data_IF_602079962280
#
_entry.id   IF_602079962280
#
_cell.length_a   1.000
_cell.length_b   1.000
_cell.length_c   1.000
_cell.angle_alpha   90.00
_cell.angle_beta   90.00
_cell.angle_gamma   90.00
#
_symmetry.space_group_name_H-M   'P 1'
#
loop_
_entity.id
_entity.type
_entity.pdbx_description
1 polymer ?
#
# COMPACT_ATOMS: atom_id res chain seq x y z
N UNK A 1 13.70 30.21 2.92
CA UNK A 1 12.89 29.99 1.60
C UNK A 1 12.56 28.96 1.16
N UNK A 2 11.31 28.21 1.61
CA UNK A 2 10.84 26.98 1.00
C UNK A 2 10.89 27.16 -0.74
N UNK A 3 11.66 26.87 -1.46
CA UNK A 3 11.52 27.06 -3.25
C UNK A 3 10.87 25.58 -3.54
N UNK A 4 9.57 26.01 -4.21
CA UNK A 4 8.92 25.22 -5.10
C UNK A 4 9.54 24.60 -6.08
N UNK A 5 9.96 23.62 -6.19
CA UNK A 5 10.61 23.36 -7.66
C UNK A 5 9.64 22.83 -8.55
N UNK A 6 9.54 22.53 -9.71
CA UNK A 6 8.33 22.18 -10.67
C UNK A 6 9.49 20.36 -10.73
N UNK A 7 7.74 19.58 -10.46
CA UNK A 7 7.89 18.11 -10.45
C UNK A 7 8.28 17.22 -11.71
N UNK A 8 9.44 17.13 -11.86
CA UNK A 8 9.87 15.99 -12.93
C UNK A 8 8.93 14.88 -13.54
N UNK A 9 8.93 14.39 -14.46
CA UNK A 9 8.18 13.68 -14.96
C UNK A 9 7.96 12.68 -13.94
N UNK A 10 9.32 12.01 -13.66
CA UNK A 10 9.05 11.42 -12.74
C UNK A 10 9.00 11.15 -11.75
N UNK A 11 8.31 12.43 -11.07
CA UNK A 11 7.75 12.68 -10.01
C UNK A 11 5.79 12.41 -10.10
N UNK A 12 5.57 12.91 -11.29
CA UNK A 12 4.18 12.61 -11.66
C UNK A 12 3.82 11.55 -11.78
N UNK A 13 4.57 10.49 -12.46
CA UNK A 13 4.53 8.89 -12.74
C UNK A 13 4.62 8.27 -10.90
N UNK A 14 5.76 8.66 -10.18
CA UNK A 14 5.22 8.07 -8.82
C UNK A 14 4.37 8.65 -8.36
N UNK A 15 3.69 9.52 -8.40
CA UNK A 15 2.46 10.05 -7.82
C UNK A 15 1.47 9.07 -8.26
N UNK A 16 1.14 9.43 -9.59
CA UNK A 16 0.38 8.17 -10.07
C UNK A 16 0.80 6.71 -9.60
N UNK A 17 1.51 6.16 -9.50
CA UNK A 17 1.26 5.22 -9.25
C UNK A 17 1.32 4.68 -7.50
N UNK A 18 1.73 5.84 -6.79
CA UNK A 18 1.14 6.26 -5.37
C UNK A 18 -0.50 6.12 -5.35
N UNK A 19 -1.48 6.88 -6.13
CA UNK A 19 -2.67 7.06 -5.97
C UNK A 19 -3.28 6.32 -6.15
N UNK A 20 -2.77 5.43 -7.47
CA UNK A 20 -3.39 4.14 -7.89
C UNK A 20 -3.22 2.66 -7.13
N UNK A 21 -2.03 2.50 -6.25
CA UNK A 21 -1.70 2.01 -5.27
C UNK A 21 -2.84 2.12 -4.10
N UNK A 22 -3.00 3.38 -3.60
CA UNK A 22 -3.82 4.00 -2.47
C UNK A 22 -5.27 3.30 -2.34
N UNK A 23 -5.49 3.59 -4.04
CA UNK A 23 -6.73 2.93 -4.74
C UNK A 23 -7.49 1.47 -4.43
N UNK A 24 -6.07 1.04 -4.64
CA UNK A 24 -6.24 -0.38 -4.63
C UNK A 24 -6.50 -1.12 -3.03
N UNK A 25 -6.09 -0.34 -2.05
CA UNK A 25 -6.08 -0.57 -0.67
C UNK A 25 -7.37 0.02 -0.15
N UNK A 26 -7.80 0.89 -0.33
CA UNK A 26 -9.01 1.58 -0.31
C UNK A 26 -10.36 0.55 0.18
N UNK A 27 -10.58 0.06 -1.01
CA UNK A 27 -12.00 -1.40 -0.34
C UNK A 27 -12.03 -2.00 0.29
N UNK A 28 -10.96 -3.00 0.60
CA UNK A 28 -10.63 -3.51 1.97
C UNK A 28 -10.46 -2.51 3.15
N UNK A 29 -9.98 -1.60 3.27
CA UNK A 29 -9.84 -0.50 4.73
C UNK A 29 -10.88 -0.30 4.97
N UNK A 30 -12.05 0.81 4.07
CA UNK A 30 -13.30 1.01 4.10
C UNK A 30 -13.74 0.20 4.54
N UNK A 31 -14.18 -1.30 4.29
CA UNK A 31 -14.98 -2.45 4.40
C UNK A 31 -14.73 -2.18 5.64
N UNK A 32 -14.22 -2.10 6.51
CA UNK A 32 -13.78 -2.77 8.03
C UNK A 32 -13.84 -1.60 8.87
N UNK A 33 -13.53 0.07 8.50
CA UNK A 33 -13.45 0.98 9.07
C UNK A 33 -14.82 1.40 9.01
N UNK A 34 -15.30 1.57 8.09
CA UNK A 34 -16.96 2.22 7.84
C UNK A 34 -17.83 1.33 7.43
N UNK A 35 -17.92 0.33 7.93
CA UNK A 35 -19.28 -1.02 8.05
C UNK A 35 -20.43 -0.27 6.89
N UNK A 36 -20.48 0.70 7.16
CA UNK A 36 -22.25 1.39 6.72
C UNK A 36 -22.12 1.72 5.07
N UNK A 37 -20.36 1.72 4.65
CA UNK A 37 -20.09 1.55 3.28
C UNK A 37 -20.31 -0.05 2.77
N UNK A 38 -20.52 -0.59 3.16
CA UNK A 38 -20.81 -2.43 2.56
C UNK A 38 -21.56 -2.24 1.72
N UNK A 39 -22.71 -1.81 1.70
CA UNK A 39 -23.93 -1.50 1.11
C UNK A 39 -24.07 -0.79 0.16
N UNK A 40 -22.84 0.17 0.11
CA UNK A 40 -22.73 0.84 -1.44
C UNK A 40 -21.93 0.15 -2.65
N UNK A 41 -22.53 0.76 -4.10
CA UNK A 41 -22.10 0.05 -4.92
C UNK A 41 -20.54 0.12 -4.99
N UNK A 42 -19.73 1.13 -4.93
CA UNK A 42 -18.56 1.50 -5.18
C UNK A 42 -17.58 0.64 -4.97
N UNK A 43 -17.49 0.25 -3.04
CA UNK A 43 -16.45 -0.87 -2.79
C UNK A 43 -16.39 -2.39 -3.53
N UNK A 44 -17.81 -2.87 -3.68
CA UNK A 44 -18.08 -3.79 -4.61
C UNK A 44 -16.91 -3.52 -5.92
N UNK A 45 -17.45 -2.51 -7.22
CA UNK A 45 -17.30 -2.12 -8.13
C UNK A 45 -15.26 -2.10 -8.28
N UNK A 46 -14.80 -1.65 -6.83
CA UNK A 46 -13.45 -1.41 -6.86
C UNK A 46 -12.99 -2.94 -6.80
N UNK A 47 -13.38 -3.49 -5.80
CA UNK A 47 -12.70 -5.27 -5.30
C UNK A 47 -12.44 -6.20 -6.49
N UNK A 48 -13.99 -5.79 -7.43
CA UNK A 48 -13.86 -6.49 -8.80
C UNK A 48 -12.40 -6.02 -10.01
N UNK A 49 -12.39 -4.84 -10.04
CA UNK A 49 -11.41 -4.37 -10.35
C UNK A 49 -10.13 -4.12 -9.87
N UNK A 50 -9.63 -4.60 -8.50
CA UNK A 50 -8.54 -4.56 -7.64
C UNK A 50 -7.18 -5.02 -8.54
N UNK A 51 -6.99 -6.21 -9.07
CA UNK A 51 -6.28 -6.96 -9.77
C UNK A 51 -5.59 -6.03 -11.36
N UNK A 52 -6.53 -5.42 -11.75
CA UNK A 52 -6.54 -4.56 -13.01
C UNK A 52 -5.51 -2.65 -12.19
N UNK A 53 -6.41 -2.24 -11.22
CA UNK A 53 -5.59 -1.02 -10.69
C UNK A 53 -4.59 -1.66 -9.97
N UNK A 54 -4.46 -2.75 -9.29
CA UNK A 54 -3.01 -3.10 -9.08
C UNK A 54 -1.26 -3.41 -10.13
N UNK A 55 -2.27 -3.67 -10.99
CA UNK A 55 -1.47 -3.74 -12.18
C UNK A 55 -0.97 -2.41 -13.02
N UNK A 56 -1.79 -1.13 -13.20
CA UNK A 56 -1.78 -0.31 -13.47
C UNK A 56 -0.64 0.41 -12.49
N UNK A 57 -1.04 0.31 -11.48
CA UNK A 57 -0.06 1.08 -10.08
C UNK A 57 1.73 0.36 -10.36
N UNK A 58 1.69 -0.84 -10.68
CA UNK A 58 2.75 -1.86 -10.78
C UNK A 58 3.27 -1.20 -12.35
N UNK A 59 2.65 -0.95 -13.48
CA UNK A 59 3.52 -0.33 -14.76
C UNK A 59 3.94 1.33 -14.55
N UNK A 60 2.77 2.07 -13.92
CA UNK A 60 3.41 3.10 -13.67
C UNK A 60 4.79 3.05 -12.75
N UNK A 61 4.58 2.79 -11.60
CA UNK A 61 5.63 2.02 -10.74
C UNK A 61 7.31 2.13 -11.24
N UNK A 62 7.03 1.04 -12.23
CA UNK A 62 7.72 0.55 -13.18
C UNK A 62 8.97 1.52 -14.20
N UNK A 63 7.68 2.63 -15.09
CA UNK A 63 8.02 3.80 -15.72
C UNK A 63 8.57 5.16 -14.29
N UNK A 64 8.12 5.35 -13.69
CA UNK A 64 9.06 5.76 -12.55
C UNK A 64 10.34 5.39 -12.00
N UNK A 65 10.75 4.23 -11.97
CA UNK A 65 11.87 3.64 -11.83
C UNK A 65 12.61 3.44 -12.63
N UNK A 66 12.06 3.27 -14.22
CA UNK A 66 13.11 3.36 -15.21
C UNK A 66 13.47 4.46 -15.68
N UNK A 67 12.70 5.88 -15.35
CA UNK A 67 13.15 7.06 -15.72
C UNK A 67 14.20 7.78 -14.32
N UNK A 68 14.00 7.00 -13.34
CA UNK A 68 14.97 7.33 -12.27
C UNK A 68 16.65 6.57 -12.39
N UNK A 69 16.24 5.77 -13.12
CA UNK A 69 17.73 5.28 -13.49
C UNK A 69 18.14 5.80 -14.19
N UNK A 70 17.57 6.28 -15.26
CA UNK A 70 17.99 6.92 -16.49
C UNK A 70 19.06 8.41 -15.34
N UNK A 71 18.50 8.89 -15.09
CA UNK A 71 18.13 10.52 -14.63
C UNK A 71 19.64 10.42 -13.09
N UNK A 72 19.38 9.26 -12.80
CA UNK A 72 20.61 9.26 -11.84
C UNK A 72 22.12 8.36 -12.33
N UNK A 73 21.91 8.26 -14.06
CA UNK A 73 23.32 7.03 -14.41
C UNK A 73 23.65 5.77 -13.02
N UNK A 74 22.65 5.26 -13.00
CA UNK A 74 22.70 4.54 -11.86
C UNK A 74 23.28 3.25 -12.10
N UNK A 75 24.56 2.81 -11.25
CA UNK A 75 25.07 1.61 -11.68
C UNK A 75 24.86 0.83 -10.27
N UNK A 76 24.60 -0.24 -10.83
CA UNK A 76 23.91 -1.56 -10.42
C UNK A 76 25.59 -1.95 -9.25
N UNK A 77 26.67 -1.88 -9.93
CA UNK A 77 27.86 -2.59 -9.20
C UNK A 77 28.53 -1.79 -8.26
N UNK A 78 27.73 -0.99 -8.07
CA UNK A 78 28.11 0.53 -6.83
C UNK A 78 27.13 0.25 -5.68
N UNK A 79 27.99 -0.14 -4.72
CA UNK A 79 27.45 -0.09 -3.11
C UNK A 79 26.96 0.90 -2.49
N UNK A 80 27.57 1.94 -2.99
CA UNK A 80 26.97 2.86 -2.28
C UNK A 80 25.66 3.21 -3.27
N UNK A 81 25.81 3.31 -4.37
CA UNK A 81 24.13 3.84 -5.01
C UNK A 81 23.34 2.64 -4.47
N UNK A 82 23.66 1.33 -4.85
CA UNK A 82 22.90 0.30 -4.27
C UNK A 82 22.23 0.89 -2.66
N UNK A 83 23.10 1.33 -1.97
CA UNK A 83 22.35 1.63 -0.68
C UNK A 83 21.51 2.94 -0.52
N UNK A 84 22.30 3.61 -1.16
CA UNK A 84 21.01 4.96 -1.65
C UNK A 84 19.81 4.60 -2.04
N UNK A 85 19.41 3.95 -2.78
CA UNK A 85 18.32 3.48 -3.59
C UNK A 85 17.78 1.94 -2.90
N UNK A 86 18.24 1.52 -2.14
CA UNK A 86 17.69 0.21 -1.48
C UNK A 86 16.06 0.72 -1.40
N UNK A 87 15.71 1.63 -0.96
CA UNK A 87 14.14 1.53 -0.68
C UNK A 87 13.50 1.40 -1.88
N UNK A 88 13.88 2.61 -2.94
CA UNK A 88 12.85 2.19 -4.26
C UNK A 88 13.36 0.93 -5.16
N UNK A 89 14.26 0.06 -4.70
CA UNK A 89 14.93 -1.28 -6.14
C UNK A 89 13.56 -2.44 -4.53
N UNK A 90 13.28 -2.28 -2.93
CA UNK A 90 13.06 -3.03 -2.47
C UNK A 90 11.21 -2.59 -2.55
N UNK A 91 10.72 -1.93 -2.81
CA UNK A 91 9.31 -1.46 -3.34
C UNK A 91 8.89 -2.24 -4.51
N UNK A 92 10.13 -1.87 -5.38
CA UNK A 92 9.84 -2.57 -7.12
C UNK A 92 10.00 -3.44 -7.21
N UNK A 93 10.87 -4.30 -6.20
CA UNK A 93 11.35 -6.22 -6.09
C UNK A 93 9.54 -6.71 -5.47
N UNK A 94 8.97 -6.51 -4.26
CA UNK A 94 7.93 -6.30 -4.16
C UNK A 94 7.04 -6.40 -5.16
N UNK A 95 6.67 -5.17 -6.02
CA UNK A 95 5.38 -5.10 -6.59
C UNK A 95 5.40 -5.54 -7.90
N UNK A 96 7.14 -5.87 -8.32
CA UNK A 96 7.19 -7.02 -9.38
C UNK A 96 6.51 -8.58 -8.92
N UNK A 97 6.76 -8.84 -7.90
CA UNK A 97 6.56 -10.10 -7.18
C UNK A 97 4.83 -10.58 -7.16
N UNK A 98 4.53 -9.29 -6.65
CA UNK A 98 2.88 -9.19 -6.51
C UNK A 98 1.96 -8.95 -8.06
N UNK A 99 2.91 -8.60 -8.87
CA UNK A 99 2.55 -8.44 -10.37
C UNK A 99 2.56 -9.74 -10.90
N UNK A 100 3.80 -10.63 -10.97
CA UNK A 100 4.13 -11.51 -11.34
C UNK A 100 2.54 -13.13 -10.76
N UNK A 101 2.77 -12.47 -9.51
CA UNK A 101 1.46 -13.40 -9.03
C UNK A 101 -0.31 -13.19 -9.10
N UNK A 102 0.04 -12.11 -9.75
CA UNK A 102 -1.53 -11.37 -10.00
C UNK A 102 -2.10 -12.05 -11.29
N UNK A 103 -2.33 -13.38 -11.22
CA UNK A 103 -2.68 -14.30 -12.44
C UNK A 103 -3.36 -15.38 -12.22
N UNK A 104 -4.40 -15.96 -12.33
CA UNK A 104 -5.48 -17.33 -12.36
C UNK A 104 -4.00 -18.28 -11.74
N UNK A 105 -3.76 -18.97 -12.78
CA UNK A 105 -2.67 -19.73 -12.33
C UNK A 105 -1.89 -19.81 -11.10
N UNK A 106 -1.40 -19.00 -10.52
CA UNK A 106 -0.38 -18.21 -9.55
C UNK A 106 -1.63 -18.42 -8.45
N UNK A 107 -2.73 -18.04 -8.43
CA UNK A 107 -3.93 -17.85 -7.10
C UNK A 107 -4.38 -19.71 -7.03
N UNK A 108 -4.66 -20.23 -7.98
CA UNK A 108 -5.13 -21.81 -8.50
C UNK A 108 -3.96 -22.75 -7.63
N UNK A 109 -2.42 -22.32 -8.07
CA UNK A 109 -1.61 -23.54 -7.62
C UNK A 109 -1.17 -23.10 -6.38
N UNK A 110 -0.81 -21.50 -5.79
CA UNK A 110 -0.33 -21.47 -4.42
C UNK A 110 -1.41 -21.11 -3.55
N UNK A 111 -2.35 -21.50 -3.46
CA UNK A 111 -3.69 -21.58 -2.47
C UNK A 111 -3.63 -20.48 -1.38
N UNK A 112 -3.79 -21.07 -0.68
CA UNK A 112 -3.23 -20.48 0.77
C UNK A 112 -2.14 -18.96 1.20
N UNK A 113 -1.34 -20.10 0.27
CA UNK A 113 0.53 -18.96 0.28
C UNK A 113 0.25 -17.93 -0.45
N UNK A 114 -0.39 -17.81 -0.85
CA UNK A 114 -0.66 -16.76 -2.44
C UNK A 114 -1.42 -16.01 -1.52
N UNK A 115 -2.10 -15.53 -0.67
CA UNK A 115 -2.38 -14.63 0.17
C UNK A 115 -1.54 -14.19 1.33
N UNK A 116 -0.59 -15.23 1.95
CA UNK A 116 0.45 -14.63 2.50
C UNK A 116 1.73 -13.30 1.85
N UNK A 117 1.70 -14.25 0.16
CA UNK A 117 2.68 -13.47 -0.52
C UNK A 117 1.81 -12.01 -0.56
N UNK A 118 0.67 -12.21 -0.71
CA UNK A 118 -0.25 -10.73 -1.16
C UNK A 118 -0.25 -10.18 0.15
N UNK A 119 0.30 -10.40 1.35
CA UNK A 119 0.23 -9.92 2.59
C UNK A 119 1.55 -9.09 2.60
N UNK A 120 2.63 -9.25 1.82
CA UNK A 120 3.61 -8.08 1.43
C UNK A 120 3.48 -6.66 1.22
N UNK A 121 2.59 -6.66 0.36
CA UNK A 121 1.72 -5.39 -0.38
C UNK A 121 1.90 -4.58 1.11
N UNK A 122 1.31 -4.89 2.21
CA UNK A 122 1.72 -4.37 3.55
C UNK A 122 2.94 -3.49 3.78
N UNK A 123 4.24 -4.56 4.20
CA UNK A 123 5.27 -4.19 3.72
C UNK A 123 5.96 -3.05 3.40
N UNK A 124 5.59 -3.39 1.86
CA UNK A 124 5.70 -2.40 0.61
C UNK A 124 5.25 -1.30 0.95
N UNK A 125 4.05 -0.71 1.81
CA UNK A 125 3.49 0.00 1.82
C UNK A 125 3.83 1.31 3.15
N UNK A 126 4.64 0.35 4.02
CA UNK A 126 5.84 1.18 5.08
C UNK A 126 7.02 1.44 4.55
N UNK A 127 7.55 0.67 3.55
CA UNK A 127 8.75 1.09 2.58
C UNK A 127 8.49 2.25 2.39
N UNK A 128 7.41 1.88 1.38
CA UNK A 128 6.91 3.39 0.28
C UNK A 128 6.74 4.85 1.23
N UNK A 129 6.22 4.40 2.44
CA UNK A 129 6.06 6.20 3.20
C UNK A 129 7.37 6.22 3.53
N UNK A 130 8.67 5.36 4.34
CA UNK A 130 10.01 5.78 4.41
C UNK A 130 10.65 6.42 3.02
N UNK A 131 10.04 5.99 1.85
CA UNK A 131 10.93 6.45 0.52
C UNK A 131 10.50 7.38 0.60
N UNK A 132 9.33 7.57 0.29
CA UNK A 132 8.27 9.49 0.07
C UNK A 132 9.37 9.98 0.78
N UNK A 133 9.16 9.80 2.11
CA UNK A 133 9.59 10.93 3.12
C UNK A 133 11.62 11.03 3.00
N UNK A 134 12.21 9.83 2.95
CA UNK A 134 13.47 10.10 2.63
C UNK A 134 14.06 10.84 1.09
N UNK A 135 13.49 10.80 0.15
CA UNK A 135 13.79 11.15 -0.91
C UNK A 135 12.82 12.17 -1.33
N UNK A 136 12.04 12.69 -0.56
CA UNK A 136 11.46 14.20 -0.89
C UNK A 136 12.35 15.33 0.11
N UNK A 137 13.09 14.87 1.48
CA UNK A 137 13.72 15.61 2.08
C UNK A 137 14.66 16.52 1.68
N UNK A 138 14.05 17.65 1.45
CA UNK A 138 15.17 19.16 0.99
C UNK A 138 14.49 18.94 0.04
N UNK A 139 13.80 18.71 -0.77
CA UNK A 139 13.81 18.57 -2.65
C UNK A 139 11.55 18.72 -2.69
N UNK A 140 11.70 19.75 -2.02
CA UNK A 140 10.05 20.41 -1.86
C UNK A 140 9.38 20.78 -3.28
N UNK A 141 8.55 19.86 -3.78
CA UNK A 141 7.71 19.87 -5.06
C UNK A 141 6.27 20.27 -4.21
N UNK A 142 5.41 20.94 -5.19
CA UNK A 142 3.73 20.92 -4.88
C UNK A 142 3.11 19.43 -4.97
N UNK A 143 3.80 18.58 -5.44
CA UNK A 143 3.02 17.16 -5.67
C UNK A 143 3.71 16.30 -4.16
N UNK A 144 4.65 16.66 -3.37
CA UNK A 144 5.48 16.19 -1.98
C UNK A 144 4.13 15.88 -1.26
N UNK A 145 3.92 17.54 -0.34
CA UNK A 145 2.92 17.23 0.57
C UNK A 145 1.43 17.11 0.47
N UNK A 146 1.21 16.21 -1.10
CA UNK A 146 -0.21 15.59 -1.54
C UNK A 146 0.57 13.95 -1.37
N UNK A 147 1.73 13.63 -1.86
CA UNK A 147 2.18 12.56 -1.50
C UNK A 147 2.30 11.63 0.12
N UNK A 148 2.62 12.87 0.35
CA UNK A 148 3.31 12.32 2.13
C UNK A 148 1.50 12.11 2.82
N UNK A 149 1.00 13.66 2.45
CA UNK A 149 -0.69 13.07 2.75
C UNK A 149 -1.67 11.80 2.53
N UNK A 150 -1.68 11.42 1.23
CA UNK A 150 -2.40 10.21 1.15
C UNK A 150 -1.19 9.36 1.39
N UNK A 151 0.13 8.99 1.34
CA UNK A 151 0.74 7.42 2.55
C UNK A 151 0.21 7.62 3.46
N UNK A 152 0.21 8.93 4.18
CA UNK A 152 0.49 8.72 5.78
C UNK A 152 -1.30 8.33 5.82
N UNK A 153 -1.94 9.11 4.96
CA UNK A 153 -3.61 8.62 4.98
C UNK A 153 -3.55 7.14 4.88
N UNK A 154 -3.42 6.44 4.08
CA UNK A 154 -3.79 4.76 3.77
C UNK A 154 -2.91 4.34 5.12
N UNK A 155 -1.51 4.96 5.64
CA UNK A 155 -0.98 3.85 6.51
C UNK A 155 -1.67 3.95 7.81
N UNK A 156 -2.16 4.98 8.26
CA UNK A 156 -3.05 5.32 9.83
C UNK A 156 -4.72 4.89 9.67
N UNK A 157 -5.35 4.88 8.02
CA UNK A 157 -6.51 4.02 8.25
C UNK A 157 -6.17 2.59 8.34
N UNK A 158 -4.79 1.75 7.46
CA UNK A 158 -4.66 0.52 8.02
C UNK A 158 -4.00 0.33 9.11
N UNK A 159 -3.56 0.86 10.24
CA UNK A 159 -3.40 0.93 11.65
C UNK A 159 -4.59 0.99 12.11
N UNK A 160 -5.66 1.68 11.95
CA UNK A 160 -6.99 1.65 12.85
C UNK A 160 -7.87 0.15 12.28
N UNK A 161 -7.36 0.00 10.91
CA UNK A 161 -8.31 -1.20 10.88
C UNK A 161 -7.65 -2.23 11.25
N UNK A 162 -6.45 -2.45 11.69
CA UNK A 162 -5.65 -3.38 12.01
C UNK A 162 -6.11 -3.33 13.83
N UNK A 163 -6.05 -2.49 14.39
CA UNK A 163 -6.60 -1.93 15.75
C UNK A 163 -7.99 -2.42 16.32
N UNK A 164 -8.73 -2.43 15.40
CA UNK A 164 -10.28 -2.80 15.16
C UNK A 164 -10.61 -3.92 15.13
N UNK A 165 -9.71 -4.49 14.16
CA UNK A 165 -9.49 -6.65 14.35
C UNK A 165 -9.03 -6.90 15.24
N UNK A 166 -7.84 -6.53 16.11
CA UNK A 166 -7.57 -6.62 17.15
C UNK A 166 -8.40 -6.48 18.20
N UNK A 167 -9.04 -5.09 18.72
CA UNK A 167 -10.53 -5.37 19.34
C UNK A 167 -10.89 -6.57 19.67
N UNK A 168 -11.86 -6.49 17.87
CA UNK A 168 -12.79 -8.03 17.58
C UNK A 168 -12.16 -9.52 18.43
N UNK A 169 -11.01 -9.73 18.06
CA UNK A 169 -10.60 -11.14 18.31
C UNK A 169 -10.08 -10.86 19.75
N UNK A 170 -9.90 -9.99 20.62
CA UNK A 170 -9.69 -10.28 22.07
C UNK A 170 -11.04 -10.12 23.11
N UNK A 171 -12.09 -9.50 22.53
CA UNK A 171 -13.62 -9.39 22.98
C UNK A 171 -14.27 -10.71 21.97
N UNK A 172 -14.18 -11.37 21.57
CA UNK A 172 -14.16 -13.04 20.96
C UNK A 172 -13.88 -13.83 21.69
N UNK A 173 -12.24 -13.89 22.35
CA UNK A 173 -11.26 -14.35 23.42
C UNK A 173 -12.00 -14.49 24.35
N UNK A 174 -12.03 -12.94 25.19
CA UNK A 174 -12.23 -13.12 26.11
C UNK A 174 -14.27 -13.31 26.80
N UNK A 175 -14.59 -13.17 25.72
CA UNK A 175 -16.51 -13.84 26.07
C UNK A 175 -16.40 -15.66 25.94
N UNK A 176 -14.81 -15.81 25.40
CA UNK A 176 -15.06 -17.95 25.03
C UNK A 176 -13.91 -18.26 26.42
N UNK A 177 -13.46 -17.04 27.54
CA UNK A 177 -12.98 -17.39 28.25
C UNK A 177 -14.11 -17.00 29.81
N UNK A 178 -14.35 -15.96 29.75
CA UNK A 178 -15.47 -15.76 30.62
C UNK A 178 -16.95 -15.26 30.15
N UNK A 179 -17.18 -16.39 29.80
CA UNK A 179 -19.42 -16.25 29.11
C UNK A 179 -20.06 -15.92 30.55
N UNK A 180 -19.64 -15.12 31.72
CA UNK A 180 -20.65 -15.24 32.32
C UNK A 180 -20.63 -13.31 32.22
N UNK A 181 -19.71 -12.70 31.48
CA UNK A 181 -19.29 -11.28 31.84
C UNK A 181 -19.79 -10.91 30.23
N UNK A 182 -20.62 -11.48 29.85
CA UNK A 182 -21.36 -10.93 28.54
C UNK A 182 -22.70 -9.92 28.88
N UNK A 183 -22.86 -8.86 28.47
CA UNK A 183 -24.28 -8.57 28.67
C UNK A 183 -25.19 -8.88 28.12
N UNK A 184 -26.21 -8.76 28.61
CA UNK A 184 -27.89 -9.91 27.94
C UNK A 184 -28.26 -9.33 27.36
N UNK A 185 -27.15 -8.32 26.20
CA UNK A 185 -27.68 -8.06 24.92
C UNK A 185 -27.13 -9.15 23.60
N UNK A 186 -26.37 -10.02 24.16
CA UNK A 186 -25.58 -10.71 23.26
C UNK A 186 -26.21 -12.29 23.08
N UNK A 187 -27.62 -12.69 23.68
CA UNK A 187 -28.14 -14.04 23.69
C UNK A 187 -29.34 -14.23 23.71
N UNK A 188 -29.55 -12.87 22.41
CA UNK A 188 -30.74 -13.16 21.47
C UNK A 188 -30.20 -13.27 20.10
#
# INVERSE_FOLDING_TARGET
MFTIDDPSLANVLGMMALVTYCITLLPTILRIVFPQTKETGIPKWLLKRRRMIGLISFFLALAHGFMMIQKRNFDFFDFKTFVIYIQGISIFTIFTILAVTSNDWSVKKLKSNWKQLHKLTYLAMFILTWHIWDKMSGHWTYLTPISIVIIAGITVLFMLRMWMEHQVKRKKFDAKINPERLPDNVTR
#
